data_IF_917921794391
#
_entry.id   IF_917921794391
#
_cell.length_a   1.000
_cell.length_b   1.000
_cell.length_c   1.000
_cell.angle_alpha   90.00
_cell.angle_beta   90.00
_cell.angle_gamma   90.00
#
_symmetry.space_group_name_H-M   'P 1'
#
loop_
_entity.id
_entity.type
_entity.pdbx_description
1 polymer ?
#
# COMPACT_ATOMS: atom_id res chain seq x y z
N UNK A 1 7.76 5.78 17.58
CA UNK A 1 7.12 5.34 17.77
C UNK A 1 7.19 3.86 18.25
N UNK A 2 7.46 3.24 19.38
CA UNK A 2 7.46 2.11 20.48
C UNK A 2 6.65 1.03 19.70
N UNK A 3 5.50 1.46 19.41
CA UNK A 3 4.31 0.63 19.04
C UNK A 3 3.95 0.38 18.23
N UNK A 4 3.63 -0.68 17.40
CA UNK A 4 2.86 -1.08 15.70
C UNK A 4 1.44 -1.54 16.09
N UNK A 5 0.29 -0.61 16.08
CA UNK A 5 -0.70 -0.56 16.69
C UNK A 5 -1.96 -0.13 15.97
N UNK A 6 -3.34 -0.85 15.87
CA UNK A 6 -4.27 -0.08 14.86
C UNK A 6 -5.17 0.41 15.72
N UNK A 7 -5.98 1.21 15.85
CA UNK A 7 -7.15 1.99 16.95
C UNK A 7 -8.56 0.66 16.76
N UNK A 8 -8.62 0.30 18.27
CA UNK A 8 -9.30 -0.76 18.77
C UNK A 8 -9.13 -1.85 18.31
N UNK A 9 -7.56 -2.68 17.43
CA UNK A 9 -6.87 -3.71 17.64
C UNK A 9 -6.57 -4.16 19.11
N UNK A 10 -7.14 -5.63 19.46
CA UNK A 10 -7.09 -6.32 20.44
C UNK A 10 -5.15 -6.80 20.38
N UNK A 11 -4.72 -6.35 19.30
CA UNK A 11 -3.27 -6.74 19.68
C UNK A 11 -2.51 -5.65 19.36
N UNK A 12 -1.30 -5.56 19.58
CA UNK A 12 -0.28 -4.24 19.13
C UNK A 12 1.37 -4.69 19.62
N UNK A 13 2.08 -5.05 19.03
CA UNK A 13 3.34 -5.48 18.31
C UNK A 13 4.14 -4.37 19.28
N UNK A 14 5.07 -4.49 20.28
CA UNK A 14 6.22 -3.45 20.70
C UNK A 14 7.53 -3.55 19.48
N UNK A 15 8.18 -2.80 19.50
CA UNK A 15 8.92 -2.31 18.25
C UNK A 15 10.34 -2.89 18.88
N UNK A 16 10.59 -2.43 19.84
CA UNK A 16 12.04 -2.99 20.54
C UNK A 16 12.26 -4.09 20.75
N UNK A 17 11.04 -4.98 21.80
CA UNK A 17 11.06 -6.04 22.06
C UNK A 17 10.84 -7.29 21.11
N UNK A 18 9.86 -6.98 19.83
CA UNK A 18 9.40 -7.43 19.00
C UNK A 18 8.61 -8.60 19.33
N UNK A 19 7.92 -8.13 20.46
CA UNK A 19 6.66 -8.77 21.02
C UNK A 19 5.14 -8.68 20.85
N UNK A 20 4.66 -9.41 20.45
CA UNK A 20 3.22 -9.01 20.19
C UNK A 20 2.23 -9.38 21.52
N UNK A 21 1.31 -8.60 21.88
CA UNK A 21 0.61 -8.15 22.78
C UNK A 21 -0.71 -8.27 22.65
N UNK A 22 -1.60 -9.24 23.30
CA UNK A 22 -2.95 -9.08 23.38
C UNK A 22 -3.52 -7.49 24.36
N UNK A 23 -4.22 -6.86 23.97
CA UNK A 23 -4.99 -5.61 24.81
C UNK A 23 -6.42 -5.76 24.84
N UNK A 24 -6.67 -5.79 26.05
CA UNK A 24 -8.35 -5.72 26.50
C UNK A 24 -8.21 -4.50 27.24
N UNK A 25 -9.31 -3.86 26.35
CA UNK A 25 -10.02 -2.61 26.95
C UNK A 25 -11.28 -2.75 27.87
N UNK A 26 -10.95 -1.50 28.89
CA UNK A 26 -12.28 -1.57 29.59
C UNK A 26 -13.37 -1.07 28.52
N UNK A 27 -14.96 -1.24 29.06
CA UNK A 27 -16.19 -0.92 28.22
C UNK A 27 -16.01 0.59 27.97
N UNK A 28 -15.07 1.59 28.60
CA UNK A 28 -14.84 3.05 28.50
C UNK A 28 -13.92 3.31 28.71
N UNK A 29 -13.12 2.90 28.06
CA UNK A 29 -11.54 3.26 27.77
C UNK A 29 -11.37 4.62 28.04
N UNK A 30 -10.96 5.65 28.89
CA UNK A 30 -10.69 6.91 29.39
C UNK A 30 -9.34 7.38 29.66
N UNK A 31 -8.42 5.74 30.00
CA UNK A 31 -7.13 6.20 30.64
C UNK A 31 -6.40 5.10 30.72
N UNK A 32 -5.25 4.81 30.56
CA UNK A 32 -4.09 4.00 30.89
C UNK A 32 -3.99 2.87 31.56
N UNK A 33 -5.19 3.05 32.40
CA UNK A 33 -5.80 1.92 33.54
C UNK A 33 -6.57 1.33 33.35
N UNK A 34 -7.74 1.80 32.31
CA UNK A 34 -8.11 0.90 31.78
C UNK A 34 -7.91 -0.06 30.68
N UNK A 35 -6.76 -0.24 30.38
CA UNK A 35 -5.74 -1.05 29.80
C UNK A 35 -5.25 -2.14 30.22
N UNK A 36 -5.90 -3.39 29.62
CA UNK A 36 -4.66 -4.17 30.20
C UNK A 36 -4.07 -5.25 29.47
N UNK A 37 -2.49 -5.11 29.20
CA UNK A 37 -2.18 -5.72 28.21
C UNK A 37 -1.29 -7.17 28.74
N UNK A 38 -1.01 -8.27 27.58
CA UNK A 38 -0.51 -9.47 27.76
C UNK A 38 0.25 -9.81 26.79
N UNK A 39 1.73 -10.08 26.97
CA UNK A 39 2.61 -10.83 26.26
C UNK A 39 1.37 -12.50 25.90
N UNK A 40 1.96 -12.36 23.86
CA UNK A 40 1.20 -13.65 23.60
C UNK A 40 2.26 -13.97 22.50
N UNK A 41 3.07 -13.60 22.04
CA UNK A 41 3.89 -13.97 20.90
C UNK A 41 5.04 -13.56 20.69
N UNK A 42 6.46 -13.77 20.44
CA UNK A 42 7.62 -12.58 20.04
C UNK A 42 8.97 -13.63 21.34
N UNK A 43 9.68 -12.82 21.10
CA UNK A 43 11.15 -13.27 21.56
C UNK A 43 10.76 -13.41 23.35
N UNK A 44 10.46 -11.98 23.90
CA UNK A 44 10.69 -12.24 24.77
C UNK A 44 8.60 -12.19 25.74
N UNK A 45 8.40 -13.06 26.58
CA UNK A 45 7.27 -13.27 27.30
C UNK A 45 7.19 -13.16 28.67
N UNK A 46 8.16 -12.56 29.34
CA UNK A 46 7.94 -12.44 31.00
C UNK A 46 8.50 -10.62 30.94
N UNK A 47 7.73 -10.18 31.88
CA UNK A 47 8.30 -8.34 31.76
C UNK A 47 7.60 -8.52 33.29
N UNK A 48 8.53 -7.47 33.86
CA UNK A 48 8.32 -7.05 35.64
C UNK A 48 6.98 -6.58 35.36
N UNK A 49 6.94 -6.05 36.57
CA UNK A 49 5.18 -4.83 36.61
C UNK A 49 5.38 -3.91 36.28
N UNK A 50 6.86 -3.08 36.81
CA UNK A 50 7.46 -2.44 35.72
C UNK A 50 7.29 -1.67 35.01
N UNK A 51 7.64 -2.92 33.87
CA UNK A 51 7.90 -2.62 32.60
C UNK A 51 6.67 -2.77 32.17
N UNK A 52 5.35 -3.64 32.37
CA UNK A 52 4.17 -3.55 31.86
C UNK A 52 3.66 -2.61 32.02
N UNK A 53 3.72 -1.46 33.55
CA UNK A 53 3.12 -0.06 33.51
C UNK A 53 4.28 0.93 32.40
N UNK A 54 5.00 0.64 32.27
CA UNK A 54 5.47 1.75 30.96
C UNK A 54 5.26 1.23 29.68
N UNK A 55 5.43 -0.15 29.34
CA UNK A 55 4.63 -0.52 28.29
C UNK A 55 3.40 -0.15 28.10
N UNK A 56 2.18 0.00 29.08
CA UNK A 56 1.07 0.69 29.21
C UNK A 56 0.94 2.19 28.60
N UNK A 57 1.89 2.96 29.32
CA UNK A 57 2.25 4.30 29.13
C UNK A 57 2.64 4.38 27.83
N UNK A 58 3.41 3.89 27.06
CA UNK A 58 3.95 4.13 25.48
C UNK A 58 2.50 3.64 24.51
N UNK A 59 2.05 2.53 25.20
CA UNK A 59 0.80 1.66 24.37
C UNK A 59 -0.60 2.76 24.41
N UNK A 60 -0.66 3.74 25.27
CA UNK A 60 -1.57 4.96 25.72
C UNK A 60 -1.40 6.13 24.84
N UNK A 61 0.00 6.37 24.93
CA UNK A 61 0.67 7.60 23.71
C UNK A 61 0.21 6.93 22.29
N UNK A 62 0.32 5.73 21.79
CA UNK A 62 0.52 4.92 20.91
C UNK A 62 -1.11 5.07 20.31
N UNK A 63 -2.02 4.33 21.39
CA UNK A 63 -3.13 4.66 21.00
C UNK A 63 -4.09 6.38 20.84
N UNK A 64 -3.27 7.29 21.49
CA UNK A 64 -4.04 8.15 21.39
C UNK A 64 -3.33 9.14 20.23
N UNK A 65 -2.45 8.62 19.71
CA UNK A 65 -1.60 8.84 18.50
C UNK A 65 -2.54 8.26 17.32
N UNK A 66 -2.88 6.96 17.28
CA UNK A 66 -4.09 6.50 16.09
C UNK A 66 -5.15 6.80 16.15
N UNK A 67 -5.45 7.55 17.12
CA UNK A 67 -7.35 8.46 17.97
C UNK A 67 -7.39 9.87 16.84
N UNK A 68 -5.90 10.15 16.95
CA UNK A 68 -5.35 11.09 16.20
C UNK A 68 -5.42 11.04 15.02
N UNK A 69 -4.59 10.12 14.33
CA UNK A 69 -4.93 9.74 13.00
C UNK A 69 -5.99 9.87 12.10
N UNK A 70 -6.92 8.52 12.96
CA UNK A 70 -7.89 8.30 12.26
C UNK A 70 -9.24 9.34 12.37
N UNK A 71 -9.42 10.49 13.26
CA UNK A 71 -9.82 11.30 13.35
C UNK A 71 -9.53 12.06 12.25
N UNK A 72 -8.05 12.35 11.79
CA UNK A 72 -7.53 13.30 10.83
C UNK A 72 -7.85 12.59 9.52
N UNK A 73 -7.48 11.52 9.12
CA UNK A 73 -8.42 10.95 7.92
C UNK A 73 -9.61 11.01 7.74
N UNK A 74 -10.92 10.75 8.56
CA UNK A 74 -12.38 10.91 8.15
C UNK A 74 -11.96 12.56 8.04
N UNK A 75 -11.48 13.99 8.76
CA UNK A 75 -11.80 15.28 8.30
C UNK A 75 -11.44 15.21 6.88
N UNK A 76 -10.10 14.47 6.60
CA UNK A 76 -9.71 14.85 4.84
C UNK A 76 -10.43 14.07 4.13
N UNK A 77 -10.44 12.80 4.28
CA UNK A 77 -11.37 12.40 3.26
C UNK A 77 -12.74 12.65 3.31
N UNK A 78 -13.59 12.89 4.40
CA UNK A 78 -15.48 13.44 4.02
C UNK A 78 -15.91 14.77 4.39
N UNK A 79 -14.94 15.71 4.96
CA UNK A 79 -14.89 17.62 4.57
C UNK A 79 -14.01 18.27 3.52
N UNK A 80 -12.78 17.74 3.59
CA UNK A 80 -11.86 17.88 2.49
C UNK A 80 -11.74 17.46 1.16
N UNK A 81 -12.62 16.23 0.86
CA UNK A 81 -12.96 15.74 -0.18
C UNK A 81 -11.56 14.83 -0.85
N UNK A 82 -10.72 14.40 0.00
CA UNK A 82 -9.66 13.55 -0.09
C UNK A 82 -8.57 14.65 -0.67
N UNK A 83 -8.36 15.94 -0.62
CA UNK A 83 -7.81 16.76 -1.31
C UNK A 83 -6.51 17.41 0.20
N UNK A 84 -5.84 16.78 0.19
CA UNK A 84 -4.50 16.98 1.21
C UNK A 84 -3.28 18.27 0.32
N UNK A 85 -3.16 18.85 -0.49
CA UNK A 85 -3.00 19.84 -0.71
C UNK A 85 -3.24 21.02 0.10
N UNK A 86 -5.11 20.85 -0.13
CA UNK A 86 -5.66 21.94 0.54
C UNK A 86 -5.49 21.76 2.20
N UNK A 87 -5.72 20.77 2.41
CA UNK A 87 -5.54 20.44 3.87
C UNK A 87 -4.35 20.61 4.72
N UNK A 88 -2.86 20.97 3.49
CA UNK A 88 -1.90 21.28 4.16
C UNK A 88 -1.99 23.03 4.09
N UNK A 89 -2.51 23.60 2.71
CA UNK A 89 -2.67 25.11 2.65
C UNK A 89 -3.52 25.27 4.36
N UNK A 90 -4.68 25.16 4.72
CA UNK A 90 -5.66 25.45 5.66
C UNK A 90 -4.60 25.23 6.79
N UNK A 91 -3.77 24.39 7.51
CA UNK A 91 -2.89 23.79 8.36
C UNK A 91 -1.85 24.67 8.33
N UNK A 92 -1.13 24.98 7.23
CA UNK A 92 -0.12 26.13 7.34
C UNK A 92 -0.44 27.64 7.27
N UNK A 93 -1.93 27.84 7.03
CA UNK A 93 -2.37 29.36 7.75
C UNK A 93 -3.08 29.31 8.95
N UNK A 94 -3.30 28.46 9.76
CA UNK A 94 -3.83 28.39 10.96
C UNK A 94 -3.05 28.17 12.21
N UNK A 95 -2.15 27.50 11.54
CA UNK A 95 -0.58 26.82 12.25
C UNK A 95 -0.12 27.57 12.47
N UNK A 96 0.24 28.38 11.29
CA UNK A 96 1.67 29.48 11.54
C UNK A 96 3.00 28.54 10.78
N UNK A 97 2.69 27.51 10.49
CA UNK A 97 3.59 26.20 10.34
C UNK A 97 3.72 26.00 8.67
N UNK A 98 4.90 25.42 8.63
CA UNK A 98 5.19 24.96 6.75
C UNK A 98 4.76 23.18 6.87
N UNK A 99 3.04 22.83 6.43
CA UNK A 99 2.90 21.61 5.96
C UNK A 99 2.56 21.58 4.37
N UNK A 100 3.15 20.46 4.04
CA UNK A 100 3.44 20.33 2.68
C UNK A 100 2.18 18.50 2.40
N UNK A 101 1.21 18.75 1.30
CA UNK A 101 0.66 17.52 1.26
C UNK A 101 1.65 16.18 1.44
N UNK A 102 2.70 16.36 1.25
CA UNK A 102 3.57 15.10 1.79
C UNK A 102 3.78 15.00 2.93
N UNK A 103 3.49 15.60 4.00
CA UNK A 103 3.57 15.72 5.78
C UNK A 103 2.61 15.31 6.03
N UNK A 104 1.16 15.61 5.37
CA UNK A 104 -0.24 15.21 5.65
C UNK A 104 -0.63 13.58 5.52
N UNK A 105 0.50 13.15 3.91
CA UNK A 105 0.23 11.90 3.52
C UNK A 105 1.14 11.00 4.63
N UNK A 106 2.12 11.64 5.20
CA UNK A 106 2.87 10.90 6.46
C UNK A 106 2.26 10.43 7.38
N UNK A 107 1.65 11.52 7.69
CA UNK A 107 0.41 11.22 8.82
C UNK A 107 -0.65 10.68 8.79
N UNK A 108 -1.44 10.33 7.62
CA UNK A 108 -2.20 9.37 7.30
C UNK A 108 -1.66 8.05 6.87
N UNK A 109 -0.53 7.61 6.72
CA UNK A 109 0.04 6.19 6.67
C UNK A 109 -0.11 5.58 7.61
N UNK A 110 -0.14 4.31 7.67
CA UNK A 110 0.09 3.15 8.43
C UNK A 110 0.69 3.30 8.91
N UNK A 111 0.37 2.99 10.70
CA UNK A 111 1.78 3.29 11.72
C UNK A 111 2.99 1.59 11.57
N UNK A 112 3.72 2.25 11.83
CA UNK A 112 4.98 1.05 11.79
C UNK A 112 5.98 1.42 10.66
N UNK A 113 5.15 2.11 9.79
CA UNK A 113 6.62 2.09 8.23
C UNK A 113 7.26 3.71 9.05
N UNK A 114 8.07 3.37 7.41
CA UNK A 114 8.94 3.80 7.94
C UNK A 114 9.31 5.65 7.61
N UNK A 115 8.03 5.66 6.87
CA UNK A 115 7.31 7.30 6.50
C UNK A 115 6.56 7.44 7.21
N UNK A 116 6.01 7.03 8.40
CA UNK A 116 5.06 7.19 9.07
C UNK A 116 5.69 7.96 10.24
N UNK A 117 4.61 9.70 10.01
CA UNK A 117 4.76 9.86 11.33
C UNK A 117 3.67 10.27 12.05
N UNK A 118 3.82 11.02 13.37
CA UNK A 118 3.04 11.27 14.47
C UNK A 118 1.78 12.24 13.99
N UNK A 119 0.16 12.44 13.59
CA UNK A 119 -0.16 13.42 13.11
C UNK A 119 -0.30 14.75 14.63
N UNK A 120 0.24 15.74 14.54
CA UNK A 120 0.08 16.64 15.90
C UNK A 120 -1.14 17.14 15.89
N UNK A 121 -0.75 17.49 17.54
CA UNK A 121 -2.28 18.17 18.15
C UNK A 121 -2.87 19.43 17.28
N UNK A 122 -1.92 20.46 17.41
CA UNK A 122 -2.27 21.49 16.59
C UNK A 122 -2.63 21.23 15.23
N UNK A 123 -1.93 20.81 14.63
CA UNK A 123 -2.89 20.53 12.95
C UNK A 123 -4.30 20.27 13.01
N UNK A 124 -4.11 19.45 13.82
CA UNK A 124 -5.71 18.74 14.38
C UNK A 124 -6.97 20.07 14.88
N UNK A 125 -6.00 20.61 15.59
CA UNK A 125 -6.63 22.00 16.04
C UNK A 125 -6.88 23.50 14.63
N UNK A 126 -5.83 23.45 14.06
CA UNK A 126 -6.18 24.43 13.12
C UNK A 126 -7.27 23.71 11.76
N UNK A 127 -7.63 22.39 12.02
CA UNK A 127 -8.53 22.37 10.92
C UNK A 127 -9.75 22.09 11.50
N UNK A 128 -10.03 21.83 12.70
CA UNK A 128 -11.00 21.74 13.27
C UNK A 128 -11.10 23.47 13.78
N UNK A 129 -10.66 24.69 13.73
CA UNK A 129 -10.96 25.71 13.49
C UNK A 129 -10.91 26.21 12.23
N UNK A 130 -10.56 26.12 11.01
CA UNK A 130 -11.25 25.99 9.92
C UNK A 130 -12.77 25.44 9.53
N UNK A 131 -13.02 24.58 10.46
CA UNK A 131 -14.04 24.33 10.10
C UNK A 131 -15.73 24.53 10.90
N UNK A 132 -15.12 25.58 11.96
CA UNK A 132 -15.95 26.23 12.79
C UNK A 132 -16.21 27.61 12.09
N UNK A 133 -15.62 27.82 11.05
CA UNK A 133 -16.16 29.29 10.62
C UNK A 133 -17.44 28.48 9.44
N UNK A 134 -18.58 29.62 9.61
CA UNK A 134 -19.71 29.00 8.69
C UNK A 134 -19.37 29.12 6.85
N UNK A 135 -18.33 30.53 6.67
CA UNK A 135 -18.03 30.77 5.71
C UNK A 135 -16.88 29.59 4.68
N UNK A 136 -16.28 28.93 5.80
CA UNK A 136 -15.70 27.55 5.12
C UNK A 136 -16.08 26.24 4.88
N UNK A 137 -17.45 26.29 5.14
CA UNK A 137 -18.21 25.04 5.11
C UNK A 137 -18.87 25.37 3.90
N UNK A 138 -19.06 26.51 3.19
CA UNK A 138 -19.82 26.63 2.21
C UNK A 138 -19.36 26.10 0.84
N UNK A 139 -17.40 26.80 1.47
CA UNK A 139 -16.28 26.80 0.27
C UNK A 139 -16.04 25.05 0.13
N UNK A 140 -16.10 24.72 1.52
CA UNK A 140 -15.98 22.85 1.36
C UNK A 140 -16.92 22.14 0.78
N UNK A 141 -17.99 22.59 0.84
CA UNK A 141 -19.31 21.82 -0.29
C UNK A 141 -19.13 22.23 -1.20
N UNK A 142 -18.72 23.22 -1.53
CA UNK A 142 -18.72 23.81 -3.50
C UNK A 142 -17.52 22.90 -3.78
N UNK A 143 -16.53 22.87 -3.45
CA UNK A 143 -15.28 22.20 -3.62
C UNK A 143 -15.66 20.43 -3.61
N UNK A 144 -16.37 19.84 -2.76
CA UNK A 144 -16.27 18.76 -2.66
C UNK A 144 -17.67 18.13 -4.59
N UNK A 145 -18.76 19.49 -4.41
CA UNK A 145 -19.96 19.11 -5.44
C UNK A 145 -18.98 18.81 -6.59
N UNK A 146 -18.22 20.38 -6.99
CA UNK A 146 -17.31 20.32 -8.24
C UNK A 146 -16.08 18.73 -8.26
N UNK A 147 -15.99 18.57 -7.23
CA UNK A 147 -15.32 17.29 -7.23
C UNK A 147 -15.65 15.95 -7.97
N UNK A 148 -17.33 15.63 -7.29
CA UNK A 148 -18.02 14.68 -7.65
C UNK A 148 -18.64 14.99 -9.30
N UNK A 149 -18.74 16.00 -9.65
CA UNK A 149 -19.11 16.23 -11.14
C UNK A 149 -18.24 16.10 -11.92
N UNK A 150 -16.97 16.21 -11.11
CA UNK A 150 -15.52 15.77 -12.55
C UNK A 150 -16.10 14.40 -13.19
N UNK A 151 -15.93 14.23 -13.74
CA UNK A 151 -15.72 12.48 -14.95
C UNK A 151 -14.61 11.65 -13.85
N UNK A 152 -15.36 10.83 -13.75
CA UNK A 152 -14.34 9.59 -12.66
C UNK A 152 -13.18 9.61 -13.48
N UNK A 153 -11.40 10.03 -13.14
CA UNK A 153 -10.88 9.68 -13.82
C UNK A 153 -10.47 8.52 -14.17
N UNK A 154 -10.60 8.08 -15.51
CA UNK A 154 -9.62 6.88 -15.89
C UNK A 154 -8.55 6.45 -15.40
N UNK A 155 -7.64 7.52 -15.43
CA UNK A 155 -5.94 7.19 -15.15
C UNK A 155 -5.72 8.28 -13.56
N UNK A 156 -4.99 8.16 -12.91
CA UNK A 156 -4.45 8.45 -11.80
C UNK A 156 -3.51 9.40 -12.96
N UNK A 157 -3.28 10.87 -11.94
CA UNK A 157 -2.74 11.70 -12.93
C UNK A 157 -1.13 12.01 -12.35
N UNK A 158 -0.51 12.61 -12.43
CA UNK A 158 1.00 12.89 -11.49
C UNK A 158 0.70 13.61 -10.45
N UNK A 159 -0.35 14.47 -10.26
CA UNK A 159 -0.97 15.53 -9.36
C UNK A 159 -1.77 14.66 -8.47
N UNK A 160 -2.42 13.69 -8.84
CA UNK A 160 -2.70 12.79 -7.44
C UNK A 160 -1.99 12.36 -7.09
N UNK A 161 -0.55 11.87 -7.73
CA UNK A 161 -0.09 11.15 -6.92
C UNK A 161 0.82 11.95 -5.88
N UNK A 162 0.92 12.88 -6.38
CA UNK A 162 1.59 14.14 -5.69
C UNK A 162 1.05 14.37 -4.13
N UNK A 163 -0.45 14.28 -4.71
CA UNK A 163 -1.66 14.63 -3.79
C UNK A 163 -1.68 13.81 -2.69
N UNK A 164 -1.98 12.53 -2.98
CA UNK A 164 -2.19 11.50 -2.40
C UNK A 164 -1.46 9.70 -2.24
N UNK A 165 -0.83 10.03 -2.69
CA UNK A 165 -0.04 8.63 -3.04
C UNK A 165 0.87 8.64 -3.00
N UNK A 166 1.83 9.58 -3.18
CA UNK A 166 3.55 9.68 -3.50
C UNK A 166 4.10 9.43 -2.28
N UNK A 167 3.83 9.14 -0.57
CA UNK A 167 4.68 8.77 0.42
C UNK A 167 4.39 7.36 0.71
N UNK A 168 3.10 6.72 -0.22
CA UNK A 168 2.99 5.29 0.54
C UNK A 168 3.79 4.69 -1.01
N UNK A 169 3.15 5.07 -2.02
CA UNK A 169 3.86 4.68 -2.96
C UNK A 169 5.56 4.04 -2.74
N UNK A 170 6.40 5.25 -2.54
CA UNK A 170 7.98 5.37 -2.27
C UNK A 170 8.30 4.28 -0.63
N UNK A 171 6.93 4.25 -0.36
CA UNK A 171 7.08 3.51 1.42
C UNK A 171 6.95 2.18 0.58
N UNK A 172 5.73 1.76 -0.19
CA UNK A 172 5.75 0.26 -0.54
C UNK A 172 7.21 0.02 -2.07
N UNK A 173 8.02 0.79 -2.54
CA UNK A 173 8.94 0.38 -2.91
C UNK A 173 10.25 0.05 -2.06
N UNK A 174 10.28 0.94 -1.22
CA UNK A 174 11.55 0.62 -0.31
C UNK A 174 11.28 -0.59 0.38
N UNK A 175 9.97 -0.66 0.71
CA UNK A 175 9.67 -2.02 1.72
C UNK A 175 9.80 -3.47 1.01
N UNK A 176 9.93 -2.93 -0.57
CA UNK A 176 10.28 -4.12 -1.38
C UNK A 176 11.50 -4.34 -1.37
N UNK A 177 12.23 -3.14 -1.46
CA UNK A 177 14.08 -3.28 -2.11
C UNK A 177 14.59 -3.84 -0.89
N UNK A 178 14.28 -3.63 0.33
CA UNK A 178 14.70 -4.08 1.62
C UNK A 178 14.49 -5.49 1.98
N UNK A 179 13.04 -6.07 1.04
CA UNK A 179 12.45 -7.39 1.28
C UNK A 179 13.56 -8.60 0.25
N UNK A 180 13.49 -7.95 -0.65
CA UNK A 180 14.37 -8.47 -1.93
C UNK A 180 15.98 -8.35 -1.49
N UNK A 181 16.45 -7.05 -1.00
CA UNK A 181 18.06 -7.08 -0.61
C UNK A 181 18.11 -8.26 0.93
N UNK A 182 16.91 -8.27 1.76
CA UNK A 182 17.10 -9.13 3.14
C UNK A 182 17.09 -10.81 1.99
N UNK A 183 16.21 -11.13 1.24
CA UNK A 183 15.92 -12.38 0.28
C UNK A 183 17.28 -12.84 0.20
N UNK A 184 17.86 -12.21 -1.24
CA UNK A 184 19.24 -12.01 -1.08
C UNK A 184 20.29 -12.30 -0.82
N UNK A 185 20.46 -11.17 0.94
CA UNK A 185 21.29 -11.71 1.92
C UNK A 185 21.03 -13.25 2.53
N UNK A 186 19.82 -13.72 2.65
CA UNK A 186 19.69 -15.14 3.00
C UNK A 186 19.56 -16.33 2.41
N UNK A 187 20.21 -15.94 1.29
CA UNK A 187 20.61 -16.96 0.19
C UNK A 187 21.40 -17.29 0.20
N UNK A 188 21.95 -19.26 0.43
CA UNK A 188 22.89 -19.67 0.50
C UNK A 188 23.98 -19.70 -1.12
N UNK A 189 25.09 -19.97 -0.55
CA UNK A 189 25.73 -20.19 -2.00
C UNK A 189 25.60 -21.07 -2.56
N UNK A 190 25.06 -22.28 -2.12
CA UNK A 190 24.37 -23.54 -2.93
C UNK A 190 23.17 -23.11 -3.53
N UNK A 191 22.30 -22.64 -2.88
CA UNK A 191 21.16 -21.32 -3.60
C UNK A 191 21.27 -20.53 -4.68
N UNK A 192 22.03 -20.08 -4.78
CA UNK A 192 22.55 -18.65 -5.38
C UNK A 192 22.65 -19.30 -6.83
N UNK A 193 23.18 -20.53 -7.87
CA UNK A 193 22.49 -20.54 -9.35
C UNK A 193 21.50 -20.91 -9.19
N UNK A 194 20.36 -21.73 -9.16
CA UNK A 194 19.06 -21.69 -9.19
C UNK A 194 18.56 -20.58 -8.97
N UNK A 195 18.49 -19.47 -8.22
CA UNK A 195 18.46 -18.12 -7.77
C UNK A 195 18.14 -16.85 -8.91
N UNK A 196 20.02 -17.44 -9.49
CA UNK A 196 20.35 -16.58 -10.48
C UNK A 196 19.47 -16.91 -11.78
N UNK A 197 19.13 -18.56 -12.33
CA UNK A 197 18.82 -18.96 -13.34
C UNK A 197 17.41 -18.44 -13.23
N UNK A 198 16.37 -18.55 -12.12
CA UNK A 198 15.29 -18.14 -12.36
C UNK A 198 14.79 -16.83 -12.76
N UNK A 199 16.04 -15.67 -11.96
CA UNK A 199 15.78 -14.39 -12.66
C UNK A 199 15.96 -14.03 -14.01
N UNK A 200 16.75 -14.56 -14.27
CA UNK A 200 17.41 -14.58 -15.95
C UNK A 200 15.90 -14.89 -16.62
N UNK A 201 15.70 -16.69 -16.48
CA UNK A 201 14.47 -16.78 -17.16
C UNK A 201 13.47 -15.53 -17.03
N UNK A 202 12.77 -15.00 -15.84
CA UNK A 202 12.15 -14.18 -15.83
C UNK A 202 12.07 -12.84 -16.38
N UNK A 203 13.27 -12.34 -16.78
CA UNK A 203 13.90 -11.25 -17.31
C UNK A 203 13.54 -11.37 -18.55
N UNK A 204 14.15 -12.56 -19.51
CA UNK A 204 14.06 -12.94 -20.71
C UNK A 204 13.04 -13.00 -20.59
N UNK A 205 11.44 -13.89 -20.47
CA UNK A 205 10.39 -14.13 -20.29
C UNK A 205 9.79 -12.59 -20.52
N UNK A 206 10.00 -11.68 -19.32
CA UNK A 206 9.27 -10.49 -19.77
C UNK A 206 10.08 -9.07 -20.71
N UNK A 207 11.47 -9.63 -20.97
CA UNK A 207 11.66 -9.02 -22.45
C UNK A 207 11.22 -9.44 -23.45
N UNK A 208 10.46 -10.74 -23.73
CA UNK A 208 9.76 -11.10 -24.99
C UNK A 208 8.79 -11.05 -25.25
N UNK A 209 7.95 -10.85 -23.86
CA UNK A 209 6.68 -9.93 -23.99
C UNK A 209 6.37 -8.44 -24.41
N UNK A 210 7.14 -8.08 -23.92
CA UNK A 210 7.21 -6.37 -24.05
C UNK A 210 7.75 -6.26 -25.32
N UNK A 211 8.97 -6.67 -26.09
CA UNK A 211 9.38 -7.11 -27.32
C UNK A 211 8.24 -6.93 -28.24
N UNK A 212 7.45 -8.35 -27.93
CA UNK A 212 6.16 -8.68 -28.58
C UNK A 212 4.94 -7.65 -28.72
N UNK A 213 4.90 -7.43 -27.76
CA UNK A 213 3.46 -6.36 -27.47
C UNK A 213 4.47 -5.02 -28.47
N UNK A 214 5.77 -4.24 -28.33
CA UNK A 214 6.05 -3.69 -29.55
C UNK A 214 5.79 -3.88 -30.59
N UNK A 215 6.34 -4.84 -30.78
CA UNK A 215 6.56 -5.43 -32.66
C UNK A 215 4.88 -5.42 -32.81
N UNK A 216 3.83 -6.17 -32.29
CA UNK A 216 2.08 -6.03 -32.50
C UNK A 216 1.88 -4.59 -32.61
N UNK A 217 1.85 -3.76 -31.61
CA UNK A 217 1.78 -2.28 -31.89
C UNK A 217 2.15 -1.33 -33.14
N UNK A 218 3.48 -2.05 -33.23
CA UNK A 218 4.57 -1.07 -34.17
C UNK A 218 3.11 -1.75 -35.91
N UNK A 219 3.79 -2.78 -35.61
CA UNK A 219 2.80 -3.30 -37.13
C UNK A 219 1.45 -2.99 -37.17
N UNK A 220 0.66 -2.63 -36.07
CA UNK A 220 -0.54 -1.98 -36.44
C UNK A 220 -0.95 -0.44 -36.64
N UNK A 221 0.61 -0.04 -36.38
CA UNK A 221 0.48 1.30 -36.63
C UNK A 221 1.03 1.20 -37.88
N UNK A 222 1.66 0.66 -38.44
CA UNK A 222 2.49 0.74 -40.00
C UNK A 222 1.30 0.47 -40.76
N UNK A 223 -0.15 -0.66 -40.60
CA UNK A 223 -0.60 -1.34 -41.29
C UNK A 223 -1.62 -0.69 -41.16
N UNK A 224 -2.58 0.09 -40.49
CA UNK A 224 -3.69 0.69 -40.20
C UNK A 224 -3.84 1.65 -40.89
N UNK A 225 -5.09 1.78 -41.19
CA UNK A 225 -5.45 3.07 -41.89
C UNK A 225 -6.06 3.94 -41.68
N UNK A 226 -6.87 3.54 -40.17
CA UNK A 226 -7.11 4.53 -39.16
C UNK A 226 -6.99 3.83 -37.98
N UNK A 227 -7.35 5.10 -36.63
CA UNK A 227 -7.23 4.84 -36.07
C UNK A 227 -7.93 3.71 -35.12
N UNK A 228 -9.09 3.24 -35.64
CA UNK A 228 -10.38 2.49 -35.12
C UNK A 228 -9.41 0.70 -35.41
N UNK A 229 -9.10 1.11 -37.07
CA UNK A 229 -8.35 -0.28 -37.13
C UNK A 229 -7.43 -0.90 -36.28
N UNK A 230 -6.37 0.64 -36.27
CA UNK A 230 -4.84 0.13 -35.33
C UNK A 230 -5.77 -0.21 -33.60
N UNK A 231 -6.59 0.18 -33.03
CA UNK A 231 -7.33 -0.38 -31.90
C UNK A 231 -7.67 -1.74 -31.83
N UNK A 232 -8.50 -1.89 -33.08
CA UNK A 232 -8.78 -3.65 -33.35
C UNK A 232 -7.72 -4.23 -33.87
N UNK A 233 -7.08 -4.05 -34.19
CA UNK A 233 -5.52 -4.89 -34.51
C UNK A 233 -4.97 -5.31 -33.13
N UNK A 234 -4.81 -4.22 -32.21
CA UNK A 234 -3.75 -3.75 -31.38
C UNK A 234 -4.44 -4.99 -30.46
N UNK A 235 -6.12 -4.70 -30.05
CA UNK A 235 -6.80 -5.59 -29.27
C UNK A 235 -6.84 -6.94 -29.67
N UNK A 236 -6.21 -7.58 -30.96
CA UNK A 236 -6.93 -8.65 -31.27
C UNK A 236 -5.30 -9.54 -31.06
N UNK A 237 -4.29 -8.85 -31.52
CA UNK A 237 -3.06 -9.09 -31.15
C UNK A 237 -2.74 -9.30 -29.68
N UNK A 238 -2.90 -8.76 -28.50
CA UNK A 238 -3.20 -8.92 -27.49
C UNK A 238 -3.58 -10.08 -26.64
N UNK A 239 -5.25 -10.43 -27.49
CA UNK A 239 -5.84 -11.34 -26.97
C UNK A 239 -5.29 -13.05 -27.39
N UNK A 240 -5.34 -12.40 -28.91
CA UNK A 240 -4.57 -13.79 -29.56
C UNK A 240 -3.44 -14.50 -28.84
N UNK A 241 -2.23 -13.59 -28.35
CA UNK A 241 -1.36 -13.92 -27.92
C UNK A 241 -1.07 -14.33 -26.46
N UNK A 242 -2.47 -13.24 -25.88
CA UNK A 242 -2.62 -14.39 -24.17
C UNK A 242 -3.12 -15.97 -24.49
N UNK A 243 -3.68 -16.09 -25.26
CA UNK A 243 -4.29 -17.60 -25.65
C UNK A 243 -3.00 -18.73 -25.97
N UNK A 244 -2.07 -18.12 -26.90
CA UNK A 244 -1.23 -18.53 -27.17
C UNK A 244 -0.37 -18.59 -26.49
N UNK A 245 0.60 -18.06 -25.22
CA UNK A 245 1.14 -18.07 -24.52
C UNK A 245 0.18 -19.34 -23.05
N UNK A 246 -1.03 -19.00 -22.64
CA UNK A 246 -1.50 -20.09 -21.83
C UNK A 246 -1.37 -21.12 -22.59
N UNK A 247 -1.53 -21.61 -24.01
CA UNK A 247 -1.67 -23.37 -24.58
C UNK A 247 -0.09 -23.48 -24.24
N UNK A 248 0.80 -22.41 -24.73
CA UNK A 248 2.19 -23.04 -25.04
C UNK A 248 2.91 -23.70 -23.19
N UNK A 249 2.00 -22.72 -22.40
CA UNK A 249 2.24 -22.71 -20.66
C UNK A 249 1.72 -24.52 -20.53
N UNK A 250 0.48 -24.59 -20.66
CA UNK A 250 -0.37 -25.86 -20.34
C UNK A 250 0.52 -26.54 -21.14
N UNK A 251 1.01 -27.09 -22.15
CA UNK A 251 1.48 -28.02 -22.79
C UNK A 251 2.91 -28.01 -22.20
N UNK A 252 4.33 -26.82 -21.80
CA UNK A 252 5.32 -27.18 -21.15
C UNK A 252 4.98 -28.09 -20.11
N UNK A 253 3.93 -27.78 -18.79
CA UNK A 253 3.77 -28.09 -17.75
C UNK A 253 3.02 -29.91 -17.79
N UNK A 254 2.41 -29.87 -19.14
CA UNK A 254 2.09 -31.42 -19.30
C UNK A 254 3.44 -32.43 -19.48
N UNK A 255 4.33 -31.94 -20.29
CA UNK A 255 5.67 -32.02 -20.87
C UNK A 255 6.16 -32.77 -19.46
N UNK A 256 6.64 -31.50 -18.70
CA UNK A 256 7.70 -31.67 -17.14
C UNK A 256 6.49 -32.43 -16.17
N UNK A 257 5.62 -32.52 -16.48
CA UNK A 257 4.91 -33.23 -15.35
C UNK A 257 4.97 -34.76 -15.87
N UNK A 258 4.83 -34.98 -17.76
CA UNK A 258 4.44 -35.74 -18.05
C UNK A 258 3.03 -36.85 -17.69
N UNK A 259 2.22 -35.71 -17.76
CA UNK A 259 0.66 -35.79 -18.11
C UNK A 259 0.61 -35.71 -19.60
N UNK A 260 -0.99 -36.30 -20.11
CA UNK A 260 -1.56 -36.49 -20.90
C UNK A 260 -0.89 -37.03 -21.72
N UNK A 261 -0.88 -36.41 -23.11
CA UNK A 261 -0.57 -37.14 -24.18
C UNK A 261 1.06 -37.54 -23.59
N UNK A 262 1.78 -36.56 -22.74
CA UNK A 262 3.41 -36.86 -22.62
C UNK A 262 3.56 -37.89 -21.50
N UNK A 263 2.37 -38.88 -21.20
CA UNK A 263 2.43 -39.72 -19.48
C UNK A 263 2.88 -40.92 -20.92
N UNK A 264 2.57 -40.93 -22.19
CA UNK A 264 2.59 -42.49 -22.76
C UNK A 264 3.56 -41.90 -23.95
N UNK A 265 4.84 -42.68 -24.19
CA UNK A 265 5.74 -43.28 -25.15
C UNK A 265 4.99 -42.77 -26.92
N UNK A 266 4.15 -43.29 -27.09
CA UNK A 266 3.78 -42.75 -28.08
C UNK A 266 2.85 -41.40 -28.39
N UNK A 267 2.59 -40.55 -27.68
CA UNK A 267 2.27 -39.65 -27.39
C UNK A 267 0.17 -39.83 -27.55
N UNK A 268 -0.10 -40.70 -27.11
CA UNK A 268 -1.58 -40.62 -26.91
C UNK A 268 -2.23 -40.09 -25.80
N UNK A 269 -3.44 -39.59 -26.45
CA UNK A 269 -4.03 -39.01 -25.09
C UNK A 269 -4.74 -39.92 -23.86
N UNK A 270 -4.40 -39.73 -22.90
CA UNK A 270 -5.18 -40.72 -21.85
C UNK A 270 -6.25 -40.63 -21.88
N UNK A 271 -7.16 -41.58 -21.67
CA UNK A 271 -8.79 -41.28 -21.51
C UNK A 271 -9.49 -41.39 -20.11
#
# INVERSE_FOLDING_TARGET
>A
MAWIYSYLSNKGTHKETGTVFTIEYARNTQSKADITIRPTSGPRQQFSITEIETLKDELWAALLDERRRTMMRSLVENEFAGDRQYVASVISRFAARNVSARTVQAWLIEPGKASSRFCPEWAMKALLEYLSKPENQERLRARKEYKERQPWPQKRTVLDVADKHAVQFATTEIERDERMRKAWTDTTLGDLPSKLFELERRMTERIRYLEDRVSGLTSALKNGKSFDEYRAVVLDELNNRESEDYEVRKTRLAIEAQTGEFAHPEGLASE
#
